data_IF_564655148293
#
_entry.id   IF_564655148293
#
_cell.length_a   1.000
_cell.length_b   1.000
_cell.length_c   1.000
_cell.angle_alpha   90.00
_cell.angle_beta   90.00
_cell.angle_gamma   90.00
#
_symmetry.space_group_name_H-M   'P 1'
#
loop_
_entity.id
_entity.type
_entity.pdbx_description
1 polymer ?
#
# COMPACT_ATOMS: atom_id res chain seq x y z
N UNK A 1 5.44 11.00 -0.22
CA UNK A 1 5.20 11.52 1.09
C UNK A 1 4.05 11.14 2.18
N UNK A 2 4.78 10.52 3.30
CA UNK A 2 4.59 9.95 4.03
C UNK A 2 3.43 10.99 4.76
N UNK A 3 4.00 12.26 5.29
CA UNK A 3 3.32 13.22 5.64
C UNK A 3 2.02 13.49 5.39
N UNK A 4 1.55 13.31 3.86
CA UNK A 4 0.52 13.86 3.48
C UNK A 4 -0.47 12.75 3.88
N UNK A 5 -0.41 11.65 4.47
CA UNK A 5 -1.84 10.22 4.63
C UNK A 5 -1.34 10.45 5.85
N UNK A 6 -2.55 10.49 6.80
CA UNK A 6 -2.75 10.30 7.80
C UNK A 6 -3.63 9.05 8.32
N UNK A 7 -3.75 8.45 6.94
CA UNK A 7 -3.96 6.96 7.78
C UNK A 7 -3.31 5.78 8.09
N UNK A 8 -2.01 6.08 7.39
CA UNK A 8 -0.89 5.53 7.68
C UNK A 8 0.21 5.96 7.98
N UNK A 9 1.21 5.42 8.67
CA UNK A 9 2.42 5.61 9.71
C UNK A 9 3.42 4.84 8.71
N UNK A 10 4.63 5.13 7.87
CA UNK A 10 5.74 4.75 7.29
C UNK A 10 7.16 4.58 8.10
N UNK A 11 7.93 3.69 7.77
CA UNK A 11 9.00 3.50 8.24
C UNK A 11 9.66 3.23 7.58
N UNK A 12 10.68 4.08 7.35
CA UNK A 12 11.81 3.44 5.86
C UNK A 12 12.91 2.74 6.28
N UNK A 13 13.11 1.63 5.50
CA UNK A 13 13.80 0.25 6.14
C UNK A 13 15.37 0.25 5.64
N UNK A 14 14.96 1.76 4.61
CA UNK A 14 16.48 1.95 4.12
C UNK A 14 16.95 1.00 2.73
N UNK A 15 15.88 0.21 2.37
CA UNK A 15 16.29 -0.70 0.98
C UNK A 15 16.47 0.44 0.20
N UNK A 16 15.49 1.21 0.01
CA UNK A 16 15.68 2.12 -1.60
C UNK A 16 17.35 2.91 -1.78
N UNK A 17 17.21 3.08 -0.57
CA UNK A 17 19.09 3.28 -0.74
C UNK A 17 20.04 2.63 -0.88
N UNK A 18 20.02 1.29 -0.15
CA UNK A 18 20.65 0.22 -0.27
C UNK A 18 20.94 -0.20 -1.74
N UNK A 19 19.65 0.06 -2.62
CA UNK A 19 19.81 -0.64 -3.63
C UNK A 19 19.94 0.00 -4.86
N UNK A 20 20.43 1.36 -4.44
CA UNK A 20 20.28 2.61 -5.65
C UNK A 20 18.33 2.88 -6.11
N UNK A 21 17.69 3.00 -5.17
CA UNK A 21 16.00 2.73 -6.24
C UNK A 21 15.80 1.51 -6.95
N UNK A 22 16.18 0.69 -6.94
CA UNK A 22 15.96 -0.45 -7.19
C UNK A 22 14.78 -1.13 -6.83
N UNK A 23 14.70 -1.42 -5.22
CA UNK A 23 13.79 -1.71 -4.41
C UNK A 23 13.12 -0.89 -3.52
N UNK A 24 12.55 -0.88 -2.98
CA UNK A 24 11.93 -0.47 -1.92
C UNK A 24 11.64 -1.28 -0.51
N UNK A 25 11.36 -0.83 0.79
CA UNK A 25 10.75 -1.83 1.96
C UNK A 25 10.35 -0.34 3.22
N UNK A 26 9.19 -0.61 3.82
CA UNK A 26 8.75 0.37 4.49
C UNK A 26 7.70 -0.67 5.01
N UNK A 27 8.17 -0.37 6.94
CA UNK A 27 6.76 -0.62 7.38
C UNK A 27 5.51 -0.05 7.66
N UNK A 28 4.41 -0.35 7.53
CA UNK A 28 3.25 0.98 7.63
C UNK A 28 2.15 0.20 8.74
N UNK A 29 2.01 1.26 9.84
CA UNK A 29 1.16 0.84 10.52
C UNK A 29 -0.06 1.89 11.09
N UNK A 30 -1.27 1.70 11.42
CA UNK A 30 -2.44 2.75 11.51
C UNK A 30 -2.11 3.66 11.95
N UNK A 31 -2.68 4.72 11.12
CA UNK A 31 -2.31 6.16 11.50
C UNK A 31 -3.33 6.92 12.41
N UNK A 32 -3.46 8.08 12.72
CA UNK A 32 -4.60 8.81 13.05
C UNK A 32 -5.77 8.69 12.78
N UNK A 33 -5.78 8.68 11.20
CA UNK A 33 -7.15 8.96 10.49
C UNK A 33 -7.64 7.61 9.74
N UNK A 34 -8.94 7.15 10.26
CA UNK A 34 -8.99 5.66 10.21
C UNK A 34 -10.32 6.08 8.87
N UNK A 35 -10.14 7.21 8.38
CA UNK A 35 -10.63 7.54 6.85
C UNK A 35 -10.62 6.28 5.68
N UNK A 36 -11.30 5.57 4.57
CA UNK A 36 -10.89 4.95 3.38
C UNK A 36 -9.59 5.79 3.09
N UNK A 37 -8.97 4.93 2.29
CA UNK A 37 -8.14 5.37 0.77
C UNK A 37 -8.76 5.11 -0.16
N UNK A 38 -9.12 6.07 -0.86
CA UNK A 38 -10.08 5.69 -2.09
C UNK A 38 -9.18 5.15 -3.22
N UNK A 39 -9.79 4.79 -4.51
CA UNK A 39 -9.54 4.44 -5.60
C UNK A 39 -8.08 4.90 -5.78
N UNK A 40 -7.04 4.37 -6.57
CA UNK A 40 -6.33 4.76 -6.89
C UNK A 40 -4.94 3.60 -7.62
N UNK A 41 -4.73 3.83 -8.69
CA UNK A 41 -3.34 3.18 -9.27
C UNK A 41 -2.25 3.60 -8.95
N UNK A 42 -1.02 3.15 -9.44
CA UNK A 42 0.57 3.26 -8.70
C UNK A 42 0.98 2.74 -10.75
N UNK A 43 1.40 3.97 -11.00
CA UNK A 43 2.61 4.06 -12.22
C UNK A 43 3.76 3.60 -12.54
N UNK A 44 4.44 2.88 -13.23
CA UNK A 44 5.96 2.88 -13.28
C UNK A 44 6.47 1.90 -12.24
N UNK A 45 5.39 1.37 -11.65
CA UNK A 45 5.83 0.10 -10.27
C UNK A 45 5.53 -1.22 -11.55
N UNK A 46 6.97 -1.81 -11.15
CA UNK A 46 6.73 -3.47 -11.69
C UNK A 46 6.90 -4.42 -10.47
N UNK A 47 6.78 -4.22 -9.32
CA UNK A 47 6.41 -4.91 -8.23
C UNK A 47 5.80 -4.38 -6.97
N UNK A 48 4.83 -4.69 -6.28
CA UNK A 48 4.15 -4.46 -5.14
C UNK A 48 4.06 -5.77 -4.08
N UNK A 49 4.71 -5.99 -3.04
CA UNK A 49 4.05 -7.28 -1.74
C UNK A 49 3.93 -6.77 -0.82
N UNK A 50 2.62 -7.08 0.05
CA UNK A 50 2.43 -6.66 1.07
C UNK A 50 2.49 -8.14 2.27
N UNK A 51 2.98 -7.58 3.07
CA UNK A 51 2.71 -9.27 4.32
C UNK A 51 2.51 -8.23 5.56
N UNK A 52 1.29 -9.38 6.15
CA UNK A 52 0.83 -8.34 7.29
C UNK A 52 1.70 -9.22 8.42
N UNK A 53 1.46 -8.70 9.04
CA UNK A 53 2.59 -8.99 10.49
C UNK A 53 1.66 -9.02 11.57
N UNK A 54 0.80 -8.05 11.52
CA UNK A 54 -0.21 -7.80 12.49
C UNK A 54 -1.16 -6.88 12.18
N UNK A 55 -2.80 -7.75 13.32
CA UNK A 55 -4.16 -7.11 12.78
C UNK A 55 -4.44 -7.84 11.23
N UNK A 56 -5.75 -6.61 10.66
CA UNK A 56 -6.11 -7.21 9.84
C UNK A 56 -6.43 -5.55 8.69
N UNK A 57 -6.62 -5.58 7.60
CA UNK A 57 -6.41 -4.67 6.68
C UNK A 57 -7.54 -5.20 5.79
N UNK A 58 -8.18 -4.73 4.67
CA UNK A 58 -9.21 -4.78 3.51
C UNK A 58 -8.93 -4.08 2.49
N UNK A 59 -8.75 -4.72 1.28
CA UNK A 59 -8.75 -4.11 0.34
C UNK A 59 -9.74 -4.19 -0.94
N UNK A 60 -10.15 -3.42 -1.27
CA UNK A 60 -10.82 -3.55 -2.72
C UNK A 60 -9.70 -3.29 -4.09
N UNK A 61 -9.75 -4.81 -4.93
CA UNK A 61 -9.44 -4.26 -6.06
C UNK A 61 -10.14 -4.88 -7.44
N UNK A 62 -9.85 -3.56 -8.18
CA UNK A 62 -10.61 -3.97 -9.74
C UNK A 62 -10.34 -5.32 -10.67
N UNK A 63 -11.56 -6.08 -10.70
CA UNK A 63 -11.80 -6.93 -11.27
C UNK A 63 -11.62 -8.68 -10.12
N UNK A 64 -11.32 -8.06 -9.04
CA UNK A 64 -11.45 -9.11 -7.88
C UNK A 64 -12.48 -9.06 -6.38
N UNK A 65 -12.33 -7.66 -6.17
CA UNK A 65 -13.52 -7.17 -5.07
C UNK A 65 -12.90 -7.19 -3.97
N UNK A 66 -13.31 -7.36 -2.65
CA UNK A 66 -12.70 -7.35 -1.57
C UNK A 66 -12.03 -8.19 -1.21
N UNK A 67 -11.03 -7.90 -0.29
CA UNK A 67 -10.12 -8.94 0.46
C UNK A 67 -9.60 -8.25 1.01
N UNK A 68 -9.95 -9.34 2.76
CA UNK A 68 -9.30 -8.85 3.94
C UNK A 68 -8.13 -9.86 4.41
N UNK A 69 -7.10 -9.43 4.25
CA UNK A 69 -5.41 -9.90 4.94
C UNK A 69 -5.10 -10.05 6.08
N UNK A 70 -4.58 -11.02 6.77
CA UNK A 70 -4.79 -10.63 8.59
C UNK A 70 -3.29 -11.56 8.66
N UNK A 71 -2.92 -11.46 9.78
CA UNK A 71 -1.63 -11.58 10.45
C UNK A 71 -1.05 -12.87 9.67
N UNK A 72 0.13 -13.04 8.48
CA UNK A 72 0.75 -14.22 7.97
C UNK A 72 0.14 -14.13 6.53
N UNK A 73 -0.85 -13.22 6.26
CA UNK A 73 -0.77 -13.05 4.61
C UNK A 73 -0.19 -12.39 4.20
N UNK A 74 0.19 -12.96 2.87
CA UNK A 74 0.98 -12.39 1.48
C UNK A 74 0.17 -12.12 0.34
N UNK A 75 0.36 -10.92 0.16
CA UNK A 75 -0.27 -10.31 -1.19
C UNK A 75 0.50 -9.47 -2.24
N UNK A 76 0.60 -10.06 -3.34
CA UNK A 76 1.53 -9.63 -4.49
C UNK A 76 0.22 -8.71 -5.20
N UNK A 77 0.41 -7.95 -5.09
CA UNK A 77 -0.46 -6.79 -6.07
C UNK A 77 -0.20 -6.41 -7.61
N UNK A 78 -1.37 -6.79 -8.75
CA UNK A 78 -0.56 -6.67 -10.27
C UNK A 78 -0.28 -5.37 -10.44
N UNK A 79 1.12 -5.12 -11.06
CA UNK A 79 1.17 -3.32 -11.34
C UNK A 79 0.05 -2.96 -12.42
N UNK A 80 0.08 -1.47 -11.38
CA UNK A 80 -1.40 -0.45 -12.47
C UNK A 80 -2.51 -0.77 -12.30
N UNK A 81 -3.13 -1.83 -11.08
CA UNK A 81 -4.11 -2.68 -10.78
C UNK A 81 -4.88 -1.04 -10.25
N UNK A 82 -6.38 -1.03 -10.47
CA UNK A 82 -7.01 -0.16 -9.67
C UNK A 82 -7.53 -0.47 -7.91
N UNK A 83 -6.80 -0.08 -7.18
CA UNK A 83 -7.53 -0.43 -5.32
C UNK A 83 -7.73 0.19 -4.81
N UNK A 84 -7.88 0.35 -3.69
CA UNK A 84 -8.74 1.31 -2.53
C UNK A 84 -8.24 -0.04 -1.54
N UNK A 85 -8.14 1.06 -0.58
CA UNK A 85 -7.61 -0.16 0.87
C UNK A 85 -9.21 0.80 2.07
N UNK A 86 -9.74 -0.13 2.18
CA UNK A 86 -11.50 0.12 2.70
C UNK A 86 -11.29 0.10 4.34
N UNK A 87 -10.85 -0.77 5.05
CA UNK A 87 -10.74 -0.75 6.48
C UNK A 87 -9.51 -1.28 6.64
N UNK A 88 -9.44 -1.20 8.18
CA UNK A 88 -8.13 -1.81 8.76
C UNK A 88 -7.97 -1.58 10.15
N UNK A 89 -7.50 -2.63 11.14
CA UNK A 89 -7.59 -2.54 12.58
C UNK A 89 -6.66 -1.59 13.02
N UNK A 90 -7.12 -1.01 14.18
CA UNK A 90 -6.09 0.11 15.45
C UNK A 90 -4.53 -0.70 14.74
N UNK A 91 -4.37 -2.14 15.42
CA UNK A 91 -3.13 -2.62 15.65
C UNK A 91 -2.10 -2.99 14.39
N UNK A 92 -3.09 -3.11 12.96
CA UNK A 92 -2.03 -3.04 12.20
C UNK A 92 -0.92 -2.90 11.69
N UNK A 93 0.00 -3.48 11.35
CA UNK A 93 1.26 -3.75 11.35
C UNK A 93 1.44 -4.41 10.07
N UNK A 94 2.45 -3.89 8.39
CA UNK A 94 2.62 -4.63 7.92
C UNK A 94 3.84 -4.11 6.61
N UNK A 95 4.14 -5.20 5.82
CA UNK A 95 5.59 -4.62 5.49
C UNK A 95 5.23 -4.73 3.83
N UNK A 96 5.29 -3.54 3.15
CA UNK A 96 5.15 -3.13 1.76
C UNK A 96 6.68 -3.38 0.85
N UNK A 97 6.99 -3.74 0.42
CA UNK A 97 7.99 -3.79 -0.54
C UNK A 97 7.78 -3.56 -2.03
N UNK A 98 8.26 -2.90 -2.72
CA UNK A 98 7.97 -2.74 -4.09
C UNK A 98 9.40 -2.40 -4.99
N UNK A 99 9.10 -2.26 -6.53
CA UNK A 99 10.24 -1.55 -7.12
C UNK A 99 9.87 -1.05 -8.32
N UNK A 100 10.39 -0.43 -8.72
CA UNK A 100 11.25 0.57 -8.09
C UNK A 100 10.96 1.17 -6.97
N UNK A 101 11.83 2.06 -6.47
CA UNK A 101 11.50 3.07 -5.30
C UNK A 101 10.59 4.14 -5.79
N UNK A 102 10.98 5.00 -6.80
CA UNK A 102 9.95 6.03 -7.29
C UNK A 102 9.00 5.59 -7.95
N UNK A 103 7.84 5.56 -8.02
CA UNK A 103 6.91 5.68 -8.84
C UNK A 103 5.38 6.41 -8.89
N UNK A 104 4.41 6.35 -9.66
CA UNK A 104 3.42 7.22 -9.32
C UNK A 104 1.89 6.71 -9.30
N UNK A 105 1.29 7.95 -8.70
CA UNK A 105 0.25 7.52 -7.85
C UNK A 105 -0.99 8.44 -8.71
N UNK A 106 -2.11 7.56 -9.28
CA UNK A 106 -3.16 8.61 -10.08
C UNK A 106 -4.78 8.12 -9.27
N UNK A 107 -4.90 8.79 -8.99
CA UNK A 107 -6.57 8.75 -8.22
C UNK A 107 -7.62 8.30 -9.12
N UNK A 108 -8.65 7.52 -9.16
CA UNK A 108 -9.43 7.15 -10.22
C UNK A 108 -10.48 8.17 -10.42
N UNK A 109 -10.73 8.60 -8.98
CA UNK A 109 -12.24 9.17 -8.95
C UNK A 109 -11.76 10.54 -10.00
N UNK A 110 -10.22 11.08 -9.85
CA UNK A 110 -10.29 12.51 -10.61
C UNK A 110 -10.01 11.81 -11.93
N UNK A 111 -9.46 11.05 -12.31
CA UNK A 111 -9.35 10.24 -14.05
C UNK A 111 -11.06 10.14 -14.17
N UNK A 112 -12.04 10.32 -13.94
CA UNK A 112 -12.81 9.57 -14.13
C UNK A 112 -13.73 10.95 -14.46
N UNK A 113 -13.43 12.15 -13.88
CA UNK A 113 -13.93 13.10 -13.96
C UNK A 113 -13.49 14.31 -15.46
#
# INVERSE_FOLDING_TARGET
ATGLRKQFVYRDLGIGKATGGQYNAHVIRAGSDPSRIEEHMHTGLHFQLVYVIRGTVTFWYEGRGTETLRAGSVHLLPPGIKHSVESWSDDLEMVEITSPEDYGTELVAEAAE
#
